data_IF_509616277920
#
_entry.id   IF_509616277920
#
_cell.length_a   1.000
_cell.length_b   1.000
_cell.length_c   1.000
_cell.angle_alpha   90.00
_cell.angle_beta   90.00
_cell.angle_gamma   90.00
#
_symmetry.space_group_name_H-M   'P 1'
#
loop_
_entity.id
_entity.type
_entity.pdbx_description
1 polymer ?
#
# COMPACT_ATOMS: atom_id res chain seq x y z
N UNK A 1 -4.35 -3.28 2.48
CA UNK A 1 -4.05 -3.59 3.42
C UNK A 1 -5.32 -4.52 4.49
N UNK A 2 -5.11 -6.08 4.73
CA UNK A 2 -6.03 -6.57 5.24
C UNK A 2 -5.75 -7.45 6.19
N UNK A 3 -6.21 -7.83 7.03
CA UNK A 3 -5.91 -9.14 8.40
C UNK A 3 -4.63 -10.75 7.22
N UNK A 4 -5.20 -10.60 6.17
CA UNK A 4 -4.91 -11.87 5.23
C UNK A 4 -3.64 -11.23 4.70
N UNK A 5 -3.28 -10.47 4.21
CA UNK A 5 -2.42 -9.52 3.90
C UNK A 5 -1.30 -9.34 4.77
N UNK A 6 -1.63 -9.30 6.49
CA UNK A 6 -0.67 -8.83 7.51
C UNK A 6 0.12 -10.07 7.35
N UNK A 7 -1.03 -11.57 7.97
CA UNK A 7 -0.13 -12.74 7.96
C UNK A 7 0.72 -13.14 7.15
N UNK A 8 -0.02 -12.81 5.66
CA UNK A 8 1.42 -13.27 4.70
C UNK A 8 2.51 -12.18 4.51
N UNK A 9 2.40 -11.07 4.98
CA UNK A 9 3.49 -10.05 5.67
C UNK A 9 4.50 -10.53 6.37
N UNK A 10 3.97 -10.89 7.63
CA UNK A 10 4.61 -11.56 8.65
C UNK A 10 5.38 -12.91 8.41
N UNK A 11 4.54 -13.97 7.56
CA UNK A 11 5.55 -15.04 7.25
C UNK A 11 6.72 -14.86 5.96
N UNK A 12 6.63 -13.37 5.20
CA UNK A 12 7.16 -13.36 4.49
C UNK A 12 8.60 -12.71 5.35
N UNK A 13 8.34 -11.82 6.15
CA UNK A 13 9.06 -11.10 6.99
C UNK A 13 10.11 -12.04 7.70
N UNK A 14 9.26 -12.93 8.63
CA UNK A 14 9.97 -14.19 8.95
C UNK A 14 11.52 -14.86 7.66
N UNK A 15 10.41 -14.71 6.66
CA UNK A 15 11.71 -15.29 5.42
C UNK A 15 12.92 -15.08 4.98
N UNK A 16 12.53 -13.39 4.64
CA UNK A 16 13.37 -13.02 3.86
C UNK A 16 13.77 -11.93 4.75
N UNK A 17 13.56 -11.27 5.89
CA UNK A 17 14.19 -10.45 6.99
C UNK A 17 14.16 -9.13 6.71
N UNK A 18 12.75 -8.80 6.19
CA UNK A 18 12.49 -7.34 6.09
C UNK A 18 11.48 -6.98 7.16
N UNK A 19 11.63 -5.82 7.53
CA UNK A 19 10.97 -5.34 8.59
C UNK A 19 9.59 -5.05 8.54
N UNK A 20 8.81 -5.76 9.35
CA UNK A 20 7.51 -5.47 8.97
C UNK A 20 6.44 -4.49 8.86
N UNK A 21 6.72 -3.51 9.44
CA UNK A 21 6.39 -2.18 9.62
C UNK A 21 6.72 -1.34 8.27
N UNK A 22 7.90 -1.68 7.41
CA UNK A 22 8.37 -1.49 6.41
C UNK A 22 9.58 -0.41 6.52
N UNK A 23 9.92 -0.38 7.85
CA UNK A 23 10.79 0.66 8.36
C UNK A 23 12.10 -0.07 7.51
N UNK A 24 13.22 1.90 6.67
CA UNK A 24 14.37 1.67 6.07
C UNK A 24 13.91 1.17 4.83
N UNK A 25 12.42 1.79 4.63
CA UNK A 25 12.27 2.10 2.77
C UNK A 25 12.05 0.79 2.31
N UNK A 26 11.32 0.09 2.95
CA UNK A 26 11.26 -1.58 2.87
C UNK A 26 10.06 -1.60 1.45
N UNK A 27 9.26 -0.74 1.55
CA UNK A 27 7.80 -0.32 1.02
C UNK A 27 7.46 0.69 1.47
N UNK A 28 6.56 1.65 0.70
CA UNK A 28 5.40 2.97 1.18
C UNK A 28 3.92 2.46 0.97
N UNK A 29 3.32 2.92 1.25
CA UNK A 29 1.88 2.86 1.67
C UNK A 29 0.88 4.34 1.67
N UNK A 30 -0.40 4.33 0.87
CA UNK A 30 -1.31 5.44 0.64
C UNK A 30 -2.02 5.07 1.41
N UNK A 31 -3.14 5.94 2.75
CA UNK A 31 -4.21 5.83 3.02
C UNK A 31 -5.35 6.54 2.81
N UNK A 32 -5.92 5.36 2.05
CA UNK A 32 -7.43 5.89 1.19
C UNK A 32 -8.23 6.12 1.98
N UNK A 33 -8.36 5.82 2.90
CA UNK A 33 -9.51 6.24 4.26
C UNK A 33 -9.32 6.04 5.72
N UNK A 34 -9.81 6.65 6.44
CA UNK A 34 -9.46 7.01 7.58
C UNK A 34 -10.80 7.61 8.83
N UNK A 35 -10.82 7.57 9.98
CA UNK A 35 -12.12 7.92 10.22
C UNK A 35 -11.88 9.15 10.55
N UNK A 36 -10.47 10.47 10.38
CA UNK A 36 -10.83 11.31 10.41
C UNK A 36 -10.58 12.22 8.98
N UNK A 37 -11.03 11.44 7.88
CA UNK A 37 -11.46 11.96 6.69
C UNK A 37 -12.92 12.54 6.28
N UNK A 38 -12.98 13.19 5.93
CA UNK A 38 -14.53 13.96 5.89
C UNK A 38 -15.06 12.96 4.06
N UNK A 39 -14.16 12.76 3.12
CA UNK A 39 -14.29 12.22 2.19
C UNK A 39 -13.46 10.74 2.44
N UNK A 40 -13.77 9.74 1.50
CA UNK A 40 -12.44 8.87 0.74
C UNK A 40 -12.00 8.96 -0.55
N UNK A 41 -10.92 8.77 -0.57
CA UNK A 41 -9.85 8.96 -1.44
C UNK A 41 -10.26 7.16 -2.17
N UNK A 42 -10.61 6.98 -3.38
CA UNK A 42 -11.10 6.48 -4.13
C UNK A 42 -9.85 6.23 -5.92
N UNK A 43 -8.77 4.87 -5.71
CA UNK A 43 -7.99 5.37 -6.68
C UNK A 43 -9.33 4.66 -8.32
N UNK A 44 -9.30 5.23 -9.59
CA UNK A 44 -9.44 4.97 -10.51
C UNK A 44 -8.65 4.36 -11.16
N UNK A 45 -7.43 4.95 -11.84
CA UNK A 45 -6.99 4.46 -12.63
C UNK A 45 -5.28 4.51 -11.79
N UNK A 46 -4.54 3.38 -11.95
CA UNK A 46 -3.15 3.02 -11.29
C UNK A 46 -2.30 2.39 -12.57
N UNK A 47 -1.51 2.12 -12.41
CA UNK A 47 -0.15 1.80 -13.47
C UNK A 47 1.07 1.00 -12.44
N UNK A 48 1.39 -0.24 -12.20
CA UNK A 48 2.39 -0.61 -11.52
C UNK A 48 3.95 -0.52 -12.78
N UNK A 49 4.58 -0.20 -12.48
CA UNK A 49 5.53 0.21 -12.75
C UNK A 49 7.16 -1.00 -11.73
N UNK A 50 7.70 -1.61 -12.46
CA UNK A 50 8.93 -2.72 -12.33
C UNK A 50 9.59 -2.69 -12.47
N UNK A 51 10.75 -2.16 -11.81
CA UNK A 51 12.83 -2.11 -12.51
C UNK A 51 13.55 -3.69 -11.87
N UNK A 52 12.78 -4.83 -11.55
CA UNK A 52 13.52 -6.07 -11.54
C UNK A 52 13.32 -6.53 -10.05
N UNK A 53 13.89 -5.46 -9.15
CA UNK A 53 14.00 -5.25 -7.47
C UNK A 53 13.04 -4.45 -7.25
N UNK A 54 12.79 -3.70 -7.44
CA UNK A 54 11.51 -2.82 -7.01
C UNK A 54 10.73 -2.37 -7.49
N UNK A 55 9.39 -2.00 -7.14
CA UNK A 55 8.36 -1.37 -8.43
C UNK A 55 7.77 -0.45 -7.43
N UNK A 56 6.73 0.48 -7.99
CA UNK A 56 5.56 1.61 -7.66
C UNK A 56 3.94 1.28 -8.22
N UNK A 57 3.61 1.59 -7.87
CA UNK A 57 1.98 1.82 -7.75
C UNK A 57 1.87 3.13 -8.04
N UNK A 58 1.61 3.88 -9.30
CA UNK A 58 1.29 4.71 -10.05
C UNK A 58 -0.15 5.06 -9.41
N UNK A 59 -0.46 6.49 -9.25
CA UNK A 59 -1.99 6.41 -9.29
C UNK A 59 -1.99 7.81 -10.31
N UNK A 60 -2.77 7.49 -11.42
CA UNK A 60 -2.67 8.15 -12.46
C UNK A 60 -4.24 9.39 -12.75
N UNK A 61 -5.40 8.87 -12.24
CA UNK A 61 -6.64 9.10 -11.62
C UNK A 61 -7.16 8.48 -10.41
N UNK A 62 -7.66 9.94 -9.83
CA UNK A 62 -8.58 9.52 -8.44
C UNK A 62 -9.69 10.56 -8.27
N UNK A 63 -10.45 10.06 -7.07
CA UNK A 63 -11.69 11.06 -6.85
C UNK A 63 -11.67 10.78 -5.38
N UNK A 64 -12.37 12.20 -4.86
CA UNK A 64 -13.04 11.95 -3.34
C UNK A 64 -14.68 11.99 -3.51
N UNK A 65 -14.49 10.69 -2.82
CA UNK A 65 -16.33 10.15 -2.46
C UNK A 65 -16.79 10.37 -1.09
N UNK A 66 -17.96 10.70 -0.68
CA UNK A 66 -18.61 10.82 0.11
C UNK A 66 -18.58 9.60 1.04
N UNK A 67 -18.59 9.64 2.59
CA UNK A 67 -18.65 8.29 3.11
C UNK A 67 -19.91 8.37 3.75
#
# INVERSE_FOLDING_TARGET
MDHDNVKRLESMSLRYGFNLNFEGGEAETIVIDCPLYSKKFRIKQGVVKWTGNNGIFEIIDYELIDK
#
